data_IF_027745775339
#
_entry.id   IF_027745775339
#
_cell.length_a   1.000
_cell.length_b   1.000
_cell.length_c   1.000
_cell.angle_alpha   90.00
_cell.angle_beta   90.00
_cell.angle_gamma   90.00
#
_symmetry.space_group_name_H-M   'P 1'
#
loop_
_entity.id
_entity.type
_entity.pdbx_description
1 polymer ?
#
# COMPACT_ATOMS: atom_id res chain seq x y z
N UNK A 1 23.18 3.52 0.71
CA UNK A 1 22.32 2.11 0.42
C UNK A 1 21.72 2.18 -0.79
N UNK A 2 22.11 0.80 -1.40
CA UNK A 2 21.97 0.26 -2.74
C UNK A 2 20.68 0.12 -2.81
N UNK A 3 20.02 1.07 -4.04
CA UNK A 3 18.62 0.09 -4.40
C UNK A 3 17.97 -0.23 -5.55
N UNK A 4 17.67 -0.78 -5.97
CA UNK A 4 17.20 -1.54 -7.23
C UNK A 4 15.45 -1.29 -7.67
N UNK A 5 15.85 -0.45 -8.22
CA UNK A 5 14.23 0.08 -8.84
C UNK A 5 13.94 -0.38 -10.34
N UNK A 6 12.83 -0.95 -9.84
CA UNK A 6 12.31 -1.88 -11.47
C UNK A 6 10.62 -0.78 -11.98
N UNK A 7 11.35 -0.74 -13.08
CA UNK A 7 10.43 0.54 -13.45
C UNK A 7 8.93 -0.77 -14.02
N UNK A 8 7.85 -0.23 -13.89
CA UNK A 8 6.52 -1.24 -14.71
C UNK A 8 5.87 -0.78 -15.49
N UNK A 9 5.60 -1.28 -16.39
CA UNK A 9 4.86 -0.72 -17.85
C UNK A 9 3.12 -0.20 -16.78
N UNK A 10 3.32 0.88 -17.30
CA UNK A 10 2.01 1.51 -16.53
C UNK A 10 0.92 0.91 -16.64
N UNK A 11 -0.17 0.46 -15.68
CA UNK A 11 -1.36 0.26 -15.88
C UNK A 11 -2.89 1.18 -16.24
N UNK A 12 -1.91 2.09 -17.09
CA UNK A 12 -3.46 3.12 -17.37
C UNK A 12 -3.76 2.62 -19.23
N UNK A 13 -5.57 2.24 -18.50
CA UNK A 13 -6.00 2.07 -19.65
C UNK A 13 -5.75 3.07 -20.96
N UNK A 14 -5.45 3.20 -21.88
CA UNK A 14 -5.35 3.70 -23.05
C UNK A 14 -6.27 3.45 -23.89
N UNK A 15 -7.43 2.77 -23.89
CA UNK A 15 -8.55 2.84 -25.08
C UNK A 15 -9.52 1.21 -24.70
N UNK A 16 -10.61 1.47 -25.07
CA UNK A 16 -11.92 0.93 -24.73
C UNK A 16 -11.65 -0.78 -24.95
N UNK A 17 -10.66 -1.21 -25.71
CA UNK A 17 -10.16 -2.64 -26.62
C UNK A 17 -9.26 -2.92 -25.81
N UNK A 18 -9.68 -4.22 -25.37
CA UNK A 18 -8.68 -5.18 -24.21
C UNK A 18 -7.43 -5.85 -25.11
N UNK A 19 -6.28 -5.19 -25.83
CA UNK A 19 -5.65 -5.69 -26.52
C UNK A 19 -4.54 -6.88 -25.89
N UNK A 20 -4.03 -7.75 -26.56
CA UNK A 20 -3.41 -8.79 -25.63
C UNK A 20 -2.26 -8.72 -24.98
N UNK A 21 -1.82 -7.08 -25.69
CA UNK A 21 -0.59 -5.88 -24.37
C UNK A 21 -0.70 -5.70 -23.86
N UNK A 22 -1.84 -5.03 -23.60
CA UNK A 22 -2.49 -4.42 -22.43
C UNK A 22 -2.54 -5.84 -20.98
N UNK A 23 -3.14 -6.99 -21.75
CA UNK A 23 -2.44 -7.75 -20.66
C UNK A 23 -1.76 -8.75 -20.20
N UNK A 24 -1.08 -8.52 -20.73
CA UNK A 24 0.52 -8.83 -20.56
C UNK A 24 1.22 -7.92 -20.05
N UNK A 25 1.07 -6.58 -19.79
CA UNK A 25 1.62 -5.41 -19.12
C UNK A 25 1.21 -5.63 -17.77
N UNK A 26 -0.45 -5.55 -17.78
CA UNK A 26 -1.17 -6.37 -16.13
C UNK A 26 -0.22 -7.21 -15.83
N UNK A 27 0.33 -8.33 -16.25
CA UNK A 27 0.75 -9.33 -15.57
C UNK A 27 2.18 -9.38 -15.22
N UNK A 28 2.68 -8.75 -15.86
CA UNK A 28 4.26 -8.39 -15.74
C UNK A 28 4.20 -7.55 -14.75
N UNK A 29 3.12 -6.36 -14.90
CA UNK A 29 3.11 -5.48 -13.39
C UNK A 29 3.44 -6.67 -12.14
N UNK A 30 2.01 -7.12 -12.03
CA UNK A 30 1.97 -7.99 -10.70
C UNK A 30 2.91 -9.03 -10.61
N UNK A 31 3.42 -9.50 -11.38
CA UNK A 31 4.73 -10.24 -10.79
C UNK A 31 6.05 -9.80 -10.71
N UNK A 32 5.77 -8.06 -11.23
CA UNK A 32 6.98 -7.05 -10.72
C UNK A 32 6.30 -6.65 -8.83
N UNK A 33 5.41 -6.30 -8.92
CA UNK A 33 5.06 -6.03 -7.06
C UNK A 33 5.34 -7.47 -6.74
N UNK A 34 5.07 -8.66 -6.92
CA UNK A 34 5.28 -10.08 -6.06
C UNK A 34 6.25 -9.95 -6.30
N UNK A 35 7.44 -9.85 -6.60
CA UNK A 35 9.22 -9.67 -6.41
C UNK A 35 9.50 -8.69 -5.86
N UNK A 36 9.11 -7.40 -5.43
CA UNK A 36 9.57 -6.08 -4.71
C UNK A 36 9.63 -6.72 -3.53
N UNK A 37 10.45 -5.80 -3.09
CA UNK A 37 10.15 -5.57 -1.20
C UNK A 37 9.49 -4.73 -1.08
N UNK A 38 9.64 -3.32 -1.74
CA UNK A 38 8.61 -2.17 -1.48
C UNK A 38 8.05 -1.71 -2.17
N UNK A 39 6.72 -1.42 -2.38
CA UNK A 39 5.83 -0.66 -3.73
C UNK A 39 5.73 0.64 -4.05
N UNK A 40 6.35 1.53 -4.39
CA UNK A 40 6.03 2.51 -4.47
C UNK A 40 4.83 2.84 -5.79
N UNK A 41 3.72 3.41 -5.26
CA UNK A 41 2.66 4.27 -6.00
C UNK A 41 2.84 5.31 -6.26
N UNK A 42 2.87 5.72 -7.77
CA UNK A 42 2.98 6.72 -8.44
C UNK A 42 1.47 7.56 -8.42
N UNK A 43 1.22 8.61 -7.82
CA UNK A 43 -0.17 9.18 -8.53
C UNK A 43 0.54 10.86 -8.94
N UNK A 44 -0.28 10.96 -9.71
CA UNK A 44 -0.34 12.27 -10.68
C UNK A 44 -0.78 13.40 -9.86
N UNK A 45 -0.43 14.36 -9.10
CA UNK A 45 -0.87 15.60 -8.46
C UNK A 45 -2.05 15.93 -9.46
N UNK A 46 -2.06 16.51 -10.20
CA UNK A 46 -2.55 17.29 -11.40
C UNK A 46 -3.74 16.76 -11.23
N UNK A 47 -3.81 14.97 -11.53
CA UNK A 47 -5.10 14.49 -12.05
C UNK A 47 -5.74 13.91 -11.19
N UNK A 48 -5.24 14.25 -9.70
CA UNK A 48 -6.08 13.47 -8.49
C UNK A 48 -5.56 12.20 -8.24
N UNK A 49 -6.71 11.86 -7.57
CA UNK A 49 -6.72 10.50 -7.21
C UNK A 49 -7.70 9.39 -7.98
N UNK A 50 -7.47 8.75 -9.31
CA UNK A 50 -8.34 8.31 -9.72
C UNK A 50 -8.79 6.70 -9.35
N UNK A 51 -10.11 6.19 -10.28
CA UNK A 51 -10.40 4.90 -9.65
C UNK A 51 -9.24 3.99 -10.19
N UNK A 52 -8.18 4.19 -11.29
CA UNK A 52 -7.27 3.24 -11.27
C UNK A 52 -6.23 3.27 -10.39
N UNK A 53 -6.04 4.12 -9.81
CA UNK A 53 -4.91 4.42 -8.66
C UNK A 53 -5.36 3.17 -7.95
N UNK A 54 -6.81 3.45 -7.36
CA UNK A 54 -7.29 2.90 -5.80
C UNK A 54 -7.64 1.40 -6.36
N UNK A 55 -7.42 1.49 -7.47
CA UNK A 55 -7.74 -0.16 -7.62
C UNK A 55 -6.37 -0.97 -7.74
N UNK A 56 -5.18 -0.16 -8.35
CA UNK A 56 -3.85 -0.36 -7.84
C UNK A 56 -3.56 -0.76 -6.51
N UNK A 57 -4.00 0.08 -6.11
CA UNK A 57 -3.82 -0.02 -4.66
C UNK A 57 -4.26 -1.25 -3.52
N UNK A 58 -5.68 -1.30 -3.90
CA UNK A 58 -6.24 -2.47 -3.95
C UNK A 58 -5.65 -3.73 -4.18
N UNK A 59 -4.74 -4.00 -4.90
CA UNK A 59 -4.01 -4.89 -5.61
C UNK A 59 -2.84 -4.77 -4.61
N UNK A 60 -1.98 -3.98 -4.39
CA UNK A 60 -0.74 -4.10 -4.08
C UNK A 60 -1.52 -4.56 -2.50
N UNK A 61 -2.46 -4.04 -1.57
CA UNK A 61 -2.32 -4.52 -0.92
C UNK A 61 -3.03 -6.06 -0.74
N UNK A 62 -3.99 -6.45 -1.54
CA UNK A 62 -4.18 -8.24 -1.44
C UNK A 62 -2.90 -8.66 -1.36
N UNK A 63 -2.11 -8.77 -2.46
CA UNK A 63 -0.69 -8.98 -2.46
C UNK A 63 -0.16 -8.84 -0.51
N UNK A 64 -0.26 -8.34 -0.08
CA UNK A 64 0.35 -7.84 1.15
C UNK A 64 1.73 -7.47 1.07
N UNK A 65 1.85 -6.38 0.20
CA UNK A 65 3.02 -5.99 -0.43
C UNK A 65 3.02 -4.29 0.38
N UNK A 66 4.46 -4.21 1.25
CA UNK A 66 4.51 -2.97 2.25
C UNK A 66 4.88 -2.30 0.88
N UNK A 67 3.88 -0.53 1.20
CA UNK A 67 3.70 0.22 -0.06
C UNK A 67 4.01 1.76 0.84
N UNK A 68 4.12 2.55 -0.22
CA UNK A 68 4.38 3.82 -0.16
C UNK A 68 3.12 4.81 -1.21
N UNK A 69 2.89 5.55 -1.03
CA UNK A 69 2.04 6.72 -1.92
C UNK A 69 2.78 7.52 -2.42
N UNK A 70 3.34 8.06 -3.21
CA UNK A 70 4.15 9.36 -3.63
C UNK A 70 3.25 10.26 -4.77
N UNK A 71 2.53 11.23 -4.48
CA UNK A 71 1.88 12.12 -5.02
C UNK A 71 2.95 13.39 -5.75
N UNK A 72 3.23 13.11 -6.66
CA UNK A 72 4.26 13.23 -7.51
C UNK A 72 3.87 14.68 -8.42
N UNK A 73 4.57 15.17 -9.59
CA UNK A 73 4.43 17.16 -9.80
C UNK A 73 3.45 18.01 -8.58
N UNK A 74 4.00 17.42 -7.27
CA UNK A 74 3.90 18.90 -5.93
C UNK A 74 4.53 20.23 -6.45
N UNK A 75 5.30 20.16 -7.90
CA UNK A 75 5.42 21.45 -7.69
C UNK A 75 4.82 22.51 -9.25
N UNK A 76 4.24 21.49 -9.51
CA UNK A 76 3.07 22.20 -10.93
C UNK A 76 2.07 22.58 -10.01
N UNK A 77 1.07 21.85 -9.01
CA UNK A 77 -0.26 22.33 -8.34
C UNK A 77 -0.08 23.40 -7.83
N UNK A 78 -1.35 24.17 -8.30
CA UNK A 78 -2.08 25.25 -7.11
C UNK A 78 -2.01 24.93 -5.87
N UNK A 79 -2.51 26.36 -5.27
CA UNK A 79 -3.50 25.76 -3.84
C UNK A 79 -5.30 25.01 -3.86
N UNK A 80 -5.67 25.25 -4.81
CA UNK A 80 -6.64 25.25 -5.30
C UNK A 80 -6.62 23.27 -5.68
N UNK A 81 -5.70 23.09 -6.68
CA UNK A 81 -5.81 21.64 -6.80
C UNK A 81 -5.05 20.95 -6.16
N UNK A 82 -4.29 21.53 -4.20
CA UNK A 82 -3.69 20.64 -2.96
C UNK A 82 -5.13 20.63 -2.38
N UNK A 83 -5.83 21.60 -2.00
CA UNK A 83 -6.75 21.31 -1.80
C UNK A 83 -7.96 20.60 -2.08
N UNK A 84 -8.09 19.95 -3.22
CA UNK A 84 -8.86 19.32 -4.30
C UNK A 84 -7.94 18.04 -3.73
N UNK A 85 -6.34 17.70 -3.95
CA UNK A 85 -5.60 16.78 -3.56
C UNK A 85 -6.26 16.06 -2.25
N UNK A 86 -5.62 17.07 -1.38
CA UNK A 86 -6.14 16.39 0.38
C UNK A 86 -7.62 16.24 0.57
N UNK A 87 -8.08 16.61 -0.12
CA UNK A 87 -9.29 16.12 -0.02
C UNK A 87 -10.03 14.99 -0.46
N UNK A 88 -9.20 14.31 -1.81
CA UNK A 88 -9.01 13.47 -2.51
C UNK A 88 -8.73 12.00 -1.41
N UNK A 89 -7.53 12.33 -0.92
CA UNK A 89 -6.56 11.91 -0.02
C UNK A 89 -7.47 11.39 1.50
N UNK A 90 -8.05 12.59 2.18
CA UNK A 90 -8.76 11.84 2.95
C UNK A 90 -10.18 11.16 2.72
N UNK A 91 -10.66 11.07 1.62
CA UNK A 91 -12.16 10.89 1.34
C UNK A 91 -11.77 9.60 0.97
N UNK A 92 -10.94 9.35 -0.10
CA UNK A 92 -10.76 7.53 -0.71
C UNK A 92 -10.19 7.02 -0.41
N UNK A 93 -8.79 7.53 0.31
CA UNK A 93 -7.52 6.71 0.94
C UNK A 93 -8.05 6.69 2.04
N UNK A 94 -8.93 6.85 3.10
CA UNK A 94 -9.32 6.68 4.55
C UNK A 94 -8.61 5.56 5.14
N UNK A 95 -9.53 4.16 4.00
CA UNK A 95 -9.52 3.30 4.35
C UNK A 95 -7.74 2.50 4.52
N UNK A 96 -6.84 3.31 4.16
CA UNK A 96 -5.39 2.89 4.23
C UNK A 96 -4.96 3.79 5.08
N UNK A 97 -5.15 4.37 5.58
CA UNK A 97 -4.61 5.41 6.87
C UNK A 97 -3.18 5.35 7.15
N UNK A 98 -2.85 3.86 7.44
CA UNK A 98 -1.78 3.31 7.35
C UNK A 98 -0.36 3.24 6.45
N UNK A 99 -0.73 3.75 5.10
CA UNK A 99 -0.10 4.08 4.06
C UNK A 99 0.68 4.85 4.29
N UNK A 100 2.11 5.49 4.17
CA UNK A 100 2.95 6.78 4.23
C UNK A 100 2.50 7.43 2.76
N UNK A 101 1.95 8.52 2.99
CA UNK A 101 1.96 9.64 1.83
C UNK A 101 3.20 10.78 1.85
N UNK A 102 3.31 10.70 0.44
CA UNK A 102 4.46 11.80 0.49
C UNK A 102 4.42 12.62 -0.95
N UNK A 103 4.30 13.76 -0.64
CA UNK A 103 4.11 14.68 -1.91
C UNK A 103 5.37 15.10 -2.33
N UNK A 104 6.20 14.77 -3.92
CA UNK A 104 7.08 14.66 -4.71
C UNK A 104 7.29 15.32 -6.00
N UNK A 105 8.07 15.86 -5.72
CA UNK A 105 8.65 16.51 -7.51
C UNK A 105 9.82 15.94 -7.99
N UNK A 106 9.57 15.03 -8.95
CA UNK A 106 10.47 13.97 -9.25
C UNK A 106 11.47 14.89 -10.39
N UNK A 107 10.82 15.62 -11.03
CA UNK A 107 11.66 16.84 -11.77
C UNK A 107 12.60 17.81 -11.41
N UNK A 108 11.84 18.36 -10.07
CA UNK A 108 12.81 18.85 -9.23
C UNK A 108 13.63 18.14 -7.80
N UNK A 109 13.20 17.15 -7.95
CA UNK A 109 14.10 16.26 -6.92
C UNK A 109 13.27 16.59 -4.85
N UNK A 110 12.71 17.15 -5.35
CA UNK A 110 11.96 17.35 -3.89
C UNK A 110 11.23 16.61 -3.58
N UNK A 111 11.31 16.46 -2.05
CA UNK A 111 10.51 15.25 -1.19
C UNK A 111 11.55 14.11 -1.64
N UNK A 112 12.10 13.72 -2.59
CA UNK A 112 12.77 12.03 -2.86
C UNK A 112 13.63 11.71 -1.85
N UNK A 113 14.65 12.58 -1.14
CA UNK A 113 15.11 11.85 0.29
C UNK A 113 14.07 11.51 1.50
N UNK A 114 13.34 11.84 1.76
CA UNK A 114 12.12 11.55 2.25
C UNK A 114 11.39 10.72 2.28
N UNK A 115 11.11 10.50 0.74
CA UNK A 115 10.68 9.36 0.01
C UNK A 115 11.46 8.01 0.33
N UNK A 116 12.60 8.03 0.39
CA UNK A 116 13.52 6.95 -0.08
C UNK A 116 13.87 6.30 1.81
N UNK A 117 13.99 7.78 2.07
CA UNK A 117 14.22 7.26 3.85
C UNK A 117 13.04 6.37 4.10
N UNK A 118 11.52 6.77 3.95
CA UNK A 118 10.87 6.23 4.60
C UNK A 118 10.47 4.68 3.72
N UNK A 119 10.75 4.62 2.66
CA UNK A 119 10.68 3.24 2.05
C UNK A 119 11.85 2.21 3.06
N UNK A 120 13.13 2.99 3.46
CA UNK A 120 13.75 1.89 4.13
C UNK A 120 13.50 1.72 5.16
N UNK A 121 12.63 2.52 6.31
CA UNK A 121 11.82 2.06 7.45
C UNK A 121 10.24 0.97 7.31
N UNK A 122 9.99 1.31 5.99
CA UNK A 122 8.77 0.39 5.59
C UNK A 122 9.67 -1.06 5.17
N UNK A 123 11.11 -1.27 5.05
CA UNK A 123 11.12 -2.01 4.34
C UNK A 123 11.96 -3.22 5.55
N UNK A 124 12.59 -2.36 6.62
CA UNK A 124 13.13 -2.91 7.78
C UNK A 124 11.84 -3.59 8.47
N UNK A 125 10.95 -2.67 8.71
CA UNK A 125 9.44 -2.96 9.56
C UNK A 125 8.73 -4.12 8.91
N UNK A 126 8.68 -4.52 7.46
CA UNK A 126 8.40 -5.63 6.87
C UNK A 126 9.48 -6.91 7.06
N UNK A 127 10.23 -6.99 8.00
CA UNK A 127 10.78 -7.43 8.03
C UNK A 127 11.11 -8.12 9.47
N UNK A 128 10.46 -7.31 10.37
CA UNK A 128 10.43 -7.67 11.98
C UNK A 128 10.00 -8.74 11.91
N UNK A 129 10.53 -9.63 13.49
CA UNK A 129 9.59 -10.75 13.96
C UNK A 129 9.13 -10.01 15.16
N UNK A 130 7.95 -10.36 15.23
CA UNK A 130 7.03 -9.73 16.26
C UNK A 130 6.88 -11.34 17.29
N UNK A 131 7.20 -10.61 18.38
CA UNK A 131 7.24 -11.93 19.77
C UNK A 131 5.52 -12.26 19.94
N UNK A 132 5.70 -13.54 20.41
CA UNK A 132 4.26 -14.40 20.04
C UNK A 132 3.69 -13.60 21.27
N UNK A 133 3.95 -13.48 22.37
CA UNK A 133 3.34 -12.90 23.39
C UNK A 133 2.58 -11.58 23.36
N UNK A 134 3.42 -10.61 22.60
CA UNK A 134 3.39 -8.95 22.59
C UNK A 134 2.13 -9.19 20.90
N UNK A 135 2.12 -10.05 20.34
CA UNK A 135 1.33 -10.50 19.33
C UNK A 135 0.02 -10.97 19.79
N UNK A 136 -0.43 -11.85 20.75
CA UNK A 136 -0.95 -11.84 21.31
C UNK A 136 -2.11 -11.26 22.41
N UNK A 137 -1.26 -9.99 22.88
CA UNK A 137 -1.71 -9.27 23.85
C UNK A 137 -2.58 -8.28 22.78
N UNK A 138 -1.92 -7.76 21.59
CA UNK A 138 -2.27 -6.83 20.63
C UNK A 138 -3.90 -7.56 20.35
N UNK A 139 -4.16 -8.70 19.95
CA UNK A 139 -5.11 -9.58 19.60
C UNK A 139 -5.99 -9.85 20.48
N UNK A 140 -5.34 -9.83 21.56
CA UNK A 140 -6.71 -10.01 22.62
C UNK A 140 -7.24 -8.58 23.40
N UNK A 141 -6.34 -7.48 23.12
CA UNK A 141 -7.09 -6.36 23.09
C UNK A 141 -8.02 -5.84 22.02
N UNK A 142 -7.37 -5.92 21.36
CA UNK A 142 -8.64 -6.01 19.72
C UNK A 142 -9.55 -6.65 19.58
N UNK A 143 -9.85 -7.94 20.07
CA UNK A 143 -11.34 -9.05 20.74
C UNK A 143 -11.85 -8.21 21.62
N UNK A 144 -11.43 -7.50 22.61
CA UNK A 144 -12.09 -6.60 23.68
C UNK A 144 -12.78 -5.64 23.46
N UNK A 145 -11.80 -4.86 22.35
CA UNK A 145 -12.95 -3.41 21.33
C UNK A 145 -13.65 -4.07 20.62
N UNK A 146 -13.50 -4.90 19.94
CA UNK A 146 -14.67 -5.30 18.65
C UNK A 146 -14.24 -6.95 18.54
N UNK A 147 -15.70 -7.15 19.43
CA UNK A 147 -15.84 -8.54 19.44
C UNK A 147 -16.56 -8.90 17.66
N UNK A 148 -15.33 -10.19 17.14
CA UNK A 148 -15.98 -11.00 16.23
C UNK A 148 -16.94 -11.42 16.03
N UNK A 149 -17.69 -11.09 15.08
CA UNK A 149 -19.52 -11.50 14.70
C UNK A 149 -19.80 -13.14 15.03
N UNK A 150 -20.82 -13.22 15.72
CA UNK A 150 -21.11 -14.59 15.93
C UNK A 150 -22.15 -15.23 14.35
N UNK A 151 -21.40 -16.75 14.14
CA UNK A 151 -21.56 -17.20 13.31
C UNK A 151 -22.42 -18.26 13.58
N UNK A 152 -23.73 -18.85 13.19
CA UNK A 152 -24.52 -19.91 13.69
C UNK A 152 -24.63 -19.97 14.90
N UNK A 153 -25.04 -18.68 15.83
CA UNK A 153 -25.79 -18.92 16.91
C UNK A 153 -23.84 -18.96 18.14
N UNK A 154 -22.65 -19.30 17.62
CA UNK A 154 -21.52 -19.13 18.02
C UNK A 154 -20.74 -18.46 17.95
N UNK A 155 -20.10 -17.75 18.86
CA UNK A 155 -18.77 -17.15 18.85
C UNK A 155 -17.76 -17.46 18.19
N UNK A 156 -16.60 -17.29 18.05
CA UNK A 156 -15.64 -17.51 17.00
C UNK A 156 -14.23 -17.11 18.50
N UNK A 157 -13.86 -18.13 19.11
CA UNK A 157 -13.19 -17.93 20.07
C UNK A 157 -11.44 -18.15 19.45
N UNK A 158 -10.64 -16.98 19.32
CA UNK A 158 -9.15 -17.00 18.87
C UNK A 158 -8.29 -17.07 20.40
N UNK A 159 -7.68 -18.07 20.27
CA UNK A 159 -6.95 -18.50 21.37
C UNK A 159 -5.33 -18.25 21.49
N UNK A 160 -5.17 -18.33 20.53
CA UNK A 160 -3.82 -17.86 19.78
C UNK A 160 -3.37 -17.85 18.68
N UNK A 161 -2.20 -16.61 18.50
CA UNK A 161 -1.79 -15.87 17.68
C UNK A 161 -0.41 -16.06 17.46
N UNK A 162 0.16 -16.80 16.08
CA UNK A 162 1.93 -16.14 15.86
C UNK A 162 1.98 -15.90 14.59
N UNK A 163 2.94 -15.47 14.42
CA UNK A 163 3.76 -15.24 13.22
C UNK A 163 4.01 -16.12 12.33
N UNK A 164 3.53 -16.29 11.03
CA UNK A 164 4.05 -17.59 10.32
C UNK A 164 4.97 -17.02 9.23
N UNK A 165 5.36 -15.91 8.72
CA UNK A 165 6.28 -15.83 8.24
C UNK A 165 6.22 -14.14 7.45
N UNK A 166 7.19 -13.45 7.36
CA UNK A 166 8.05 -12.33 7.04
C UNK A 166 7.75 -11.76 5.24
N UNK A 167 7.29 -10.34 4.97
CA UNK A 167 7.39 -10.44 3.48
C UNK A 167 6.44 -10.71 2.28
N UNK A 168 4.72 -11.15 2.95
CA UNK A 168 4.59 -9.83 3.45
C UNK A 168 4.15 -11.14 5.02
N UNK A 169 4.18 -9.61 6.07
CA UNK A 169 3.89 -10.48 7.39
C UNK A 169 2.66 -10.91 7.28
N UNK A 170 2.67 -12.40 7.78
CA UNK A 170 1.09 -13.23 8.17
C UNK A 170 1.26 -13.97 9.40
N UNK A 171 -0.21 -13.67 10.14
CA UNK A 171 -0.86 -14.19 11.05
C UNK A 171 -1.38 -15.35 10.98
N UNK A 172 -1.10 -16.33 11.92
CA UNK A 172 -1.81 -17.40 11.86
C UNK A 172 -2.58 -17.44 12.86
N UNK A 173 -3.90 -17.83 12.94
CA UNK A 173 -4.80 -17.49 14.31
C UNK A 173 -5.44 -19.08 14.55
N UNK A 174 -5.21 -19.37 15.54
CA UNK A 174 -5.85 -20.55 16.00
C UNK A 174 -7.31 -20.70 16.85
#
# INVERSE_FOLDING_TARGET
HKFNIVDTPGIRKKSKTKNYIEIIGVIKTLKTIEASDVVIILIDSLDGITDQDLSLIGTVMDLGKPAIIALNKSDATDEYEDHLLKYGVDTKLKFINYIPIHKISAIKGVGLKKLLSTVMKIYDNSRLSINTSILNDIVQKAIFDHQPPAYGGKRVKIRYVHQGGNNPIRLIIH
#
